data_IF_380337755751
#
_entry.id   IF_380337755751
#
_cell.length_a   1.000
_cell.length_b   1.000
_cell.length_c   1.000
_cell.angle_alpha   90.00
_cell.angle_beta   90.00
_cell.angle_gamma   90.00
#
_symmetry.space_group_name_H-M   'P 1'
#
loop_
_entity.id
_entity.type
_entity.pdbx_description
1 polymer ?
#
# COMPACT_ATOMS: atom_id res chain seq x y z
N UNK A 1 -7.17 12.17 9.99
CA UNK A 1 -6.31 12.10 8.53
C UNK A 1 -7.34 11.52 7.60
N UNK A 2 -7.41 12.26 6.29
CA UNK A 2 -8.07 11.93 5.32
C UNK A 2 -6.87 11.24 4.20
N UNK A 3 -6.95 10.27 3.32
CA UNK A 3 -6.65 9.49 2.26
C UNK A 3 -6.61 9.83 1.05
N UNK A 4 -5.70 10.34 0.38
CA UNK A 4 -5.49 10.55 -1.21
C UNK A 4 -4.74 8.84 -1.62
N UNK A 5 -5.76 8.46 -2.61
CA UNK A 5 -4.79 6.94 -2.94
C UNK A 5 -4.56 7.22 -4.45
N UNK A 6 -3.54 7.44 -4.88
CA UNK A 6 -3.62 6.88 -6.35
C UNK A 6 -3.70 5.81 -6.70
N UNK A 7 -4.27 5.05 -7.94
CA UNK A 7 -4.01 3.37 -8.25
C UNK A 7 -3.37 3.79 -9.50
N UNK A 8 -2.04 3.53 -9.50
CA UNK A 8 -2.04 3.17 -11.30
C UNK A 8 -1.80 2.03 -11.71
N UNK A 9 -2.05 2.14 -13.28
CA UNK A 9 -1.97 0.69 -14.06
C UNK A 9 -0.19 0.59 -14.54
N UNK A 10 0.02 -0.90 -14.49
CA UNK A 10 1.28 -1.04 -15.13
C UNK A 10 1.55 -0.34 -16.31
N UNK A 11 2.40 0.48 -16.08
CA UNK A 11 3.60 0.92 -17.12
C UNK A 11 3.06 1.90 -17.83
N UNK A 12 2.44 2.81 -16.75
CA UNK A 12 1.35 4.38 -16.98
C UNK A 12 1.78 5.26 -16.36
N UNK A 13 3.43 5.21 -15.74
CA UNK A 13 3.97 6.18 -14.79
C UNK A 13 3.93 6.21 -13.23
N UNK A 14 3.13 5.20 -12.97
CA UNK A 14 3.29 4.86 -11.42
C UNK A 14 4.27 4.89 -10.51
N UNK A 15 5.86 4.69 -11.69
CA UNK A 15 7.13 4.71 -10.98
C UNK A 15 7.18 6.03 -10.84
N UNK A 16 7.36 6.60 -12.35
CA UNK A 16 7.48 8.09 -12.28
C UNK A 16 6.90 9.21 -11.26
N UNK A 17 5.49 8.95 -10.82
CA UNK A 17 4.79 9.52 -9.58
C UNK A 17 5.35 9.49 -8.12
N UNK A 18 5.60 8.18 -7.85
CA UNK A 18 6.02 7.22 -6.80
C UNK A 18 7.42 7.50 -6.03
N UNK A 19 8.50 8.17 -7.11
CA UNK A 19 9.70 8.61 -7.03
C UNK A 19 9.62 9.83 -6.72
N UNK A 20 8.68 10.73 -7.92
CA UNK A 20 8.39 12.25 -7.28
C UNK A 20 7.80 12.57 -5.84
N UNK A 21 7.00 11.61 -5.29
CA UNK A 21 6.51 11.51 -3.98
C UNK A 21 7.86 11.65 -3.33
N UNK A 22 8.39 10.86 -3.34
CA UNK A 22 9.82 10.40 -2.84
C UNK A 22 10.30 11.29 -2.34
N UNK A 23 10.69 11.75 -3.29
CA UNK A 23 11.95 13.16 -3.33
C UNK A 23 11.44 14.27 -2.79
N UNK A 24 10.02 14.41 -2.81
CA UNK A 24 9.51 15.82 -2.23
C UNK A 24 8.74 15.41 -0.68
N UNK A 25 9.06 14.35 -0.10
CA UNK A 25 8.68 13.56 1.21
C UNK A 25 8.33 14.54 2.08
N UNK A 26 9.36 15.43 2.01
CA UNK A 26 9.61 16.24 3.84
C UNK A 26 9.12 17.73 3.29
N UNK A 27 9.49 17.86 2.02
CA UNK A 27 8.49 19.03 1.75
C UNK A 27 6.85 18.89 1.96
N UNK A 28 6.47 17.44 1.20
CA UNK A 28 5.22 17.07 1.20
C UNK A 28 4.67 17.83 2.98
N UNK A 29 5.40 16.40 3.84
CA UNK A 29 4.95 16.83 5.45
C UNK A 29 5.30 18.27 5.53
N UNK A 30 5.26 19.06 5.50
CA UNK A 30 5.46 20.36 5.80
C UNK A 30 4.48 21.06 5.27
N UNK A 31 3.70 20.62 3.97
CA UNK A 31 2.46 20.94 3.71
C UNK A 31 1.34 20.39 3.76
N UNK A 32 1.76 19.20 5.29
CA UNK A 32 0.10 18.40 6.03
C UNK A 32 0.15 17.49 5.02
N UNK A 33 1.35 16.69 4.20
CA UNK A 33 0.57 15.20 3.53
C UNK A 33 2.02 14.39 3.89
N UNK A 34 1.54 13.10 4.09
CA UNK A 34 2.10 12.65 4.64
C UNK A 34 2.81 11.15 3.48
N UNK A 35 3.43 11.41 2.79
CA UNK A 35 3.95 10.17 2.19
C UNK A 35 5.55 9.14 2.52
N UNK A 36 5.06 8.11 3.00
CA UNK A 36 5.99 6.83 3.33
C UNK A 36 5.60 5.97 2.78
N UNK A 37 6.79 4.62 2.81
CA UNK A 37 6.66 3.55 1.89
C UNK A 37 7.40 2.24 2.82
N UNK A 38 6.37 1.08 3.09
CA UNK A 38 6.68 -0.09 4.14
C UNK A 38 8.02 -0.54 4.42
N UNK A 39 8.23 -0.79 2.41
CA UNK A 39 9.22 -1.05 2.12
C UNK A 39 10.23 0.21 1.26
N UNK A 40 11.07 1.00 1.51
CA UNK A 40 11.08 2.22 0.90
C UNK A 40 12.43 1.71 -0.51
N UNK A 41 12.81 0.47 -0.56
CA UNK A 41 14.08 0.15 -1.77
C UNK A 41 13.19 -0.78 -2.19
N UNK A 42 11.98 -1.40 -1.95
CA UNK A 42 10.87 -1.60 -3.37
C UNK A 42 10.60 -1.45 -4.02
N UNK A 43 10.61 -1.68 -5.76
CA UNK A 43 9.90 -0.29 -6.90
C UNK A 43 8.64 -0.68 -6.66
N UNK A 44 7.73 -1.97 -5.85
CA UNK A 44 5.97 -2.22 -5.94
C UNK A 44 5.44 -1.82 -4.28
N UNK A 45 4.69 -1.05 -4.39
CA UNK A 45 3.89 -0.69 -3.35
C UNK A 45 3.14 -1.49 -2.86
N UNK A 46 3.27 -2.98 -2.93
CA UNK A 46 2.65 -5.02 -2.19
C UNK A 46 2.37 -4.40 -1.28
N UNK A 47 2.42 -3.73 0.24
CA UNK A 47 1.76 -3.66 1.11
C UNK A 47 -0.20 -3.50 1.02
N UNK A 48 -0.19 -2.79 0.25
CA UNK A 48 -1.65 -2.45 -0.04
C UNK A 48 -2.69 -3.63 -0.41
N UNK A 49 -1.73 -4.26 -1.56
CA UNK A 49 -2.19 -6.08 -1.38
C UNK A 49 -2.13 -6.86 -0.95
N UNK A 50 -1.08 -6.96 -0.13
CA UNK A 50 -1.06 -7.40 1.36
C UNK A 50 -2.29 -7.71 1.80
N UNK A 51 -2.75 -5.95 2.40
CA UNK A 51 -3.73 -5.72 3.19
C UNK A 51 -4.88 -6.15 2.52
N UNK A 52 -5.47 -5.95 1.35
CA UNK A 52 -6.23 -6.23 0.63
C UNK A 52 -6.71 -8.03 0.81
N UNK A 53 -5.61 -8.43 0.11
CA UNK A 53 -5.54 -10.12 0.13
C UNK A 53 -5.96 -10.89 1.36
N UNK A 54 -5.36 -10.32 2.55
CA UNK A 54 -6.02 -10.28 3.81
C UNK A 54 -7.07 -10.78 4.00
N UNK A 55 -7.92 -9.09 4.60
CA UNK A 55 -9.22 -9.16 4.21
C UNK A 55 -9.99 -9.33 3.43
N UNK A 56 -9.55 -10.64 2.59
CA UNK A 56 -10.47 -11.23 1.55
C UNK A 56 -10.29 -12.86 2.07
N UNK A 57 -9.09 -13.15 2.81
CA UNK A 57 -8.52 -14.62 3.48
C UNK A 57 -7.97 -15.23 1.68
N UNK A 58 -7.36 -14.46 1.21
CA UNK A 58 -6.86 -14.63 -0.25
C UNK A 58 -5.09 -14.93 -0.45
N UNK A 59 -4.80 -15.68 -0.78
CA UNK A 59 -3.34 -15.26 -1.12
C UNK A 59 -2.93 -14.80 -2.60
N UNK A 60 -2.04 -14.32 -2.84
CA UNK A 60 -2.39 -13.40 -4.40
C UNK A 60 -1.70 -14.57 -5.47
N UNK A 61 -2.16 -14.52 -6.47
CA UNK A 61 -2.61 -15.56 -7.23
C UNK A 61 -1.10 -15.81 -8.01
N UNK A 62 -0.58 -14.59 -8.02
CA UNK A 62 0.99 -15.00 -9.08
C UNK A 62 1.87 -15.60 -8.02
N UNK A 63 2.51 -16.71 -8.18
CA UNK A 63 3.73 -17.67 -7.40
C UNK A 63 4.73 -16.56 -7.10
N UNK A 64 5.51 -15.72 -8.23
CA UNK A 64 6.47 -14.63 -7.71
C UNK A 64 6.20 -13.89 -7.12
N UNK A 65 4.91 -13.15 -6.88
CA UNK A 65 4.36 -12.29 -5.78
C UNK A 65 4.27 -12.91 -4.36
N UNK A 66 3.58 -14.42 -4.27
CA UNK A 66 3.95 -15.05 -2.60
C UNK A 66 5.19 -15.35 -2.28
N UNK A 67 6.11 -15.43 -3.54
CA UNK A 67 7.63 -15.70 -3.14
C UNK A 67 7.95 -14.00 -2.67
N UNK A 68 8.10 -13.44 -3.49
CA UNK A 68 8.47 -11.72 -3.47
C UNK A 68 8.04 -11.06 -2.05
N UNK A 69 6.53 -11.50 -1.74
CA UNK A 69 6.27 -10.60 -0.69
C UNK A 69 6.18 -11.61 1.10
N UNK A 70 7.07 -13.19 0.51
CA UNK A 70 6.73 -14.08 1.48
C UNK A 70 5.37 -14.39 2.01
N UNK A 71 4.29 -14.18 1.15
CA UNK A 71 2.88 -14.82 1.34
C UNK A 71 2.79 -15.91 0.60
N UNK A 72 3.17 -17.34 1.08
CA UNK A 72 3.10 -18.29 0.32
C UNK A 72 2.19 -19.27 1.39
N UNK A 73 1.45 -18.61 2.32
CA UNK A 73 0.51 -19.20 3.03
C UNK A 73 -0.45 -18.43 4.11
N UNK A 74 -1.56 -18.48 3.81
CA UNK A 74 -2.52 -17.42 4.81
C UNK A 74 -1.95 -17.20 6.15
N UNK A 75 -1.15 -18.12 6.93
CA UNK A 75 -0.85 -17.49 8.22
C UNK A 75 0.21 -16.03 7.70
N UNK A 76 1.37 -16.50 6.93
CA UNK A 76 2.24 -15.33 6.36
C UNK A 76 1.80 -14.68 5.88
N UNK A 77 0.72 -14.85 5.36
CA UNK A 77 -0.25 -13.48 4.61
C UNK A 77 -0.73 -12.59 6.11
N UNK A 78 -0.99 -13.07 6.81
CA UNK A 78 -2.12 -12.43 8.38
C UNK A 78 -0.82 -11.99 9.09
N UNK A 79 0.45 -12.28 9.25
CA UNK A 79 1.63 -11.88 9.85
C UNK A 79 1.89 -11.10 8.93
N UNK A 80 2.36 -11.28 7.80
CA UNK A 80 2.57 -9.68 7.07
C UNK A 80 1.97 -8.68 7.43
N UNK A 81 0.32 -8.74 6.90
CA UNK A 81 -0.48 -7.78 7.26
C UNK A 81 -0.52 -7.18 8.36
N UNK A 82 -0.64 -7.89 9.64
CA UNK A 82 -0.54 -7.14 10.98
C UNK A 82 1.05 -6.11 10.83
N UNK A 83 1.92 -6.58 10.46
CA UNK A 83 3.27 -5.72 10.44
C UNK A 83 3.00 -4.54 9.42
N UNK A 84 2.51 -4.38 8.57
CA UNK A 84 2.14 -3.80 7.49
C UNK A 84 1.08 -2.67 8.52
N UNK A 85 0.06 -3.47 8.85
CA UNK A 85 -0.86 -2.65 10.02
C UNK A 85 -0.16 -1.92 11.20
N UNK A 86 0.58 -2.28 11.70
CA UNK A 86 1.24 -1.68 12.73
C UNK A 86 2.10 -0.63 12.18
N UNK A 87 3.22 -0.75 11.10
CA UNK A 87 3.83 0.13 10.27
C UNK A 87 2.79 1.38 10.62
N UNK A 88 1.98 1.05 9.29
CA UNK A 88 0.83 2.43 9.18
C UNK A 88 0.52 3.12 10.51
N UNK A 89 0.06 2.30 11.08
CA UNK A 89 -0.63 2.94 12.68
C UNK A 89 0.54 4.15 13.27
N UNK A 90 1.67 3.49 13.28
CA UNK A 90 3.34 4.59 14.10
C UNK A 90 3.14 5.14 13.16
N UNK A 91 3.05 5.04 11.57
CA UNK A 91 3.17 6.13 11.30
C UNK A 91 2.15 7.69 11.31
N UNK A 92 0.79 6.76 11.10
CA UNK A 92 -0.05 8.14 11.20
C UNK A 92 -0.12 8.29 12.71
N UNK A 93 -0.17 7.71 13.80
CA UNK A 93 -0.03 8.09 15.29
C UNK A 93 1.11 9.28 15.32
N UNK A 94 2.35 9.12 14.95
CA UNK A 94 3.52 10.33 14.97
C UNK A 94 3.37 11.86 13.83
N UNK A 95 2.55 11.35 12.71
CA UNK A 95 2.40 12.48 11.65
C UNK A 95 2.02 13.60 12.40
N UNK A 96 2.42 15.05 12.20
CA UNK A 96 1.45 16.03 12.33
C UNK A 96 0.50 15.81 10.73
N UNK A 97 0.90 15.32 9.89
CA UNK A 97 0.05 15.66 8.55
C UNK A 97 -1.28 15.88 8.65
N UNK A 98 -2.53 16.30 7.63
CA UNK A 98 -3.56 15.57 7.78
C UNK A 98 -4.38 14.91 6.82
N UNK A 99 -3.57 14.65 5.38
CA UNK A 99 -3.45 13.81 4.72
C UNK A 99 -2.45 12.80 4.35
N UNK A 100 -2.74 11.61 4.34
CA UNK A 100 -1.77 10.50 3.93
C UNK A 100 -1.94 9.98 2.34
N UNK A 101 -1.06 10.43 1.92
CA UNK A 101 -0.84 10.06 0.71
C UNK A 101 -0.32 8.59 0.05
N UNK A 102 -1.11 7.73 -0.78
CA UNK A 102 -0.93 6.44 -1.25
C UNK A 102 -0.71 6.27 -2.90
N UNK A 103 0.12 5.38 -3.60
CA UNK A 103 0.60 5.63 -4.59
C UNK A 103 0.74 4.45 -5.05
N UNK A 104 -0.44 3.16 -5.62
CA UNK A 104 0.53 2.10 -5.97
C UNK A 104 -0.05 1.45 -7.25
N UNK A 105 0.77 0.30 -7.78
CA UNK A 105 -0.30 0.05 -8.75
C UNK A 105 -0.36 -1.30 -8.54
N UNK A 106 0.26 -2.12 -7.54
CA UNK A 106 -0.18 -3.50 -7.20
C UNK A 106 -1.69 -3.29 -6.93
N UNK A 107 -2.92 -2.15 -6.34
CA UNK A 107 -3.97 -2.11 -5.98
C UNK A 107 -4.56 -2.62 -6.95
N UNK A 108 -4.43 -2.38 -8.31
CA UNK A 108 -5.37 -3.23 -9.32
C UNK A 108 -5.61 -4.32 -9.60
N UNK A 109 -4.82 -5.01 -9.08
CA UNK A 109 -4.82 -6.84 -9.15
C UNK A 109 -6.07 -6.92 -7.80
N UNK A 110 -6.40 -6.30 -6.95
CA UNK A 110 -7.34 -6.79 -5.68
C UNK A 110 -8.41 -5.68 -6.50
N UNK A 111 -8.59 -4.80 -7.28
CA UNK A 111 -9.92 -3.91 -7.59
C UNK A 111 -10.64 -4.39 -8.18
N UNK A 112 -10.52 -5.61 -9.33
CA UNK A 112 -11.48 -6.28 -10.20
C UNK A 112 -12.68 -6.53 -9.78
N UNK A 113 -13.41 -6.30 -8.94
CA UNK A 113 -14.99 -6.35 -8.73
C UNK A 113 -15.34 -5.58 -7.21
N UNK A 114 -16.73 -5.38 -6.79
CA UNK A 114 -16.41 -4.92 -5.70
C UNK A 114 -16.15 -5.27 -4.65
N UNK A 115 -16.26 -6.82 -4.17
CA UNK A 115 -15.61 -7.17 -2.80
C UNK A 115 -13.83 -6.77 -2.78
N UNK A 116 -13.47 -6.63 -3.74
CA UNK A 116 -12.42 -6.02 -3.93
C UNK A 116 -11.95 -4.92 -3.51
N UNK A 117 -12.76 -4.13 -4.12
CA UNK A 117 -13.05 -2.48 -4.07
C UNK A 117 -13.13 -2.37 -2.21
N UNK A 118 -14.19 -3.00 -1.54
CA UNK A 118 -14.73 -3.17 -0.48
C UNK A 118 -13.67 -3.40 0.61
N UNK A 119 -13.10 -4.33 0.40
CA UNK A 119 -12.01 -4.87 1.08
C UNK A 119 -10.35 -3.88 1.67
N UNK A 120 -10.13 -2.59 0.06
CA UNK A 120 -9.86 -1.82 0.03
C UNK A 120 -10.20 -0.92 0.76
N UNK A 121 -11.45 -0.22 0.85
CA UNK A 121 -12.05 0.66 1.30
C UNK A 121 -12.00 1.22 2.92
N UNK A 122 -11.97 -0.17 3.55
CA UNK A 122 -11.60 -0.45 5.40
C UNK A 122 -10.89 0.52 5.34
N UNK A 123 -9.46 0.49 5.05
CA UNK A 123 -8.24 0.41 5.22
C UNK A 123 -7.88 2.16 4.36
N UNK A 124 -8.85 2.93 4.00
CA UNK A 124 -8.37 4.44 3.33
C UNK A 124 -10.13 5.29 3.73
#
# INVERSE_FOLDING_TARGET
MKAVVHIGLPKAGSTTIQEFLRLNADALEGQGFLYRRYRPREELQGEYLTLACNARGKLFDDPLRKVRFRTRSLEQLRAEAAAVEAWIGRQLAGAQAETWLVSSEMLTAALRNRAGVEAIHRWF
#
